data_IF_042120046336
#
_entry.id   IF_042120046336
#
_cell.length_a   1.000
_cell.length_b   1.000
_cell.length_c   1.000
_cell.angle_alpha   90.00
_cell.angle_beta   90.00
_cell.angle_gamma   90.00
#
_symmetry.space_group_name_H-M   'P 1'
#
loop_
_entity.id
_entity.type
_entity.pdbx_description
1 polymer ?
#
# COMPACT_ATOMS: atom_id res chain seq x y z
N UNK A 1 -7.99 12.00 -11.69
CA UNK A 1 -7.20 11.33 -10.70
C UNK A 1 -5.77 10.95 -11.43
N UNK A 2 -5.76 9.47 -12.03
CA UNK A 2 -4.40 9.04 -12.30
C UNK A 2 -3.72 10.03 -13.16
N UNK A 3 -4.21 10.27 -14.27
CA UNK A 3 -3.24 11.36 -15.11
C UNK A 3 -2.52 13.03 -14.24
N UNK A 4 -3.58 13.24 -13.15
CA UNK A 4 -3.32 14.31 -12.57
C UNK A 4 -1.69 13.98 -11.27
N UNK A 5 -1.91 12.43 -10.86
CA UNK A 5 -0.78 12.01 -10.58
C UNK A 5 0.24 11.89 -11.37
N UNK A 6 -0.03 11.42 -12.29
CA UNK A 6 1.68 11.41 -13.47
C UNK A 6 2.11 12.73 -14.37
N UNK A 7 1.09 13.57 -13.56
CA UNK A 7 1.79 15.20 -14.07
C UNK A 7 2.29 16.31 -12.94
N UNK A 8 3.10 15.72 -11.98
CA UNK A 8 3.17 16.35 -10.78
C UNK A 8 3.12 17.14 -9.86
N UNK A 9 1.78 16.22 -9.98
CA UNK A 9 0.77 16.70 -8.31
C UNK A 9 1.14 15.96 -7.11
N UNK A 10 2.09 16.34 -6.58
CA UNK A 10 2.70 15.29 -5.51
C UNK A 10 1.64 15.81 -4.79
N UNK A 11 1.60 14.58 -3.86
CA UNK A 11 0.54 14.74 -2.90
C UNK A 11 -1.05 13.96 -3.17
N UNK A 12 -1.26 13.42 -4.32
CA UNK A 12 -2.35 12.67 -4.55
C UNK A 12 -2.94 11.87 -3.65
N UNK A 13 -3.98 11.89 -2.98
CA UNK A 13 -4.17 10.61 -2.36
C UNK A 13 -5.97 10.06 -2.71
N UNK A 14 -6.16 9.23 -2.74
CA UNK A 14 -7.64 8.85 -3.10
C UNK A 14 -8.10 7.45 -2.42
N UNK A 15 -9.73 7.35 -2.02
CA UNK A 15 -10.08 5.56 -1.43
C UNK A 15 -10.61 5.19 -2.89
N UNK A 16 -10.31 3.98 -2.68
CA UNK A 16 -11.00 2.86 -3.49
C UNK A 16 -11.79 1.64 -2.41
N UNK A 17 -13.10 1.28 -2.94
CA UNK A 17 -13.55 0.08 -2.02
C UNK A 17 -12.53 -1.45 -2.53
N UNK A 18 -12.23 -1.91 -2.32
CA UNK A 18 -11.47 -2.86 -2.65
C UNK A 18 -11.22 -4.50 -1.61
N UNK A 19 -10.79 -5.53 -1.34
CA UNK A 19 -11.04 -6.37 -0.80
C UNK A 19 -9.59 -6.83 -0.33
N UNK A 20 -8.41 -6.16 -0.83
CA UNK A 20 -7.06 -6.42 -0.83
C UNK A 20 -5.83 -5.00 -1.39
N UNK A 21 -4.72 -4.95 -1.10
CA UNK A 21 -3.86 -3.96 -1.78
C UNK A 21 -3.87 -4.02 -3.17
N UNK A 22 -3.85 -5.51 -3.48
CA UNK A 22 -3.74 -5.96 -5.01
C UNK A 22 -5.41 -6.27 -5.86
N UNK A 23 -6.15 -6.54 -5.25
CA UNK A 23 -7.88 -5.85 -5.51
C UNK A 23 -8.16 -3.81 -6.13
N UNK A 24 -7.15 -3.53 -5.04
CA UNK A 24 -7.46 -2.06 -4.95
C UNK A 24 -6.79 -1.58 -6.83
N UNK A 25 -5.72 -2.07 -7.19
CA UNK A 25 -4.95 -1.99 -8.36
C UNK A 25 -5.43 -2.34 -9.59
N UNK A 26 -6.28 -3.70 -9.48
CA UNK A 26 -7.10 -4.17 -10.42
C UNK A 26 -8.46 -3.47 -10.81
N UNK A 27 -8.77 -2.90 -9.63
CA UNK A 27 -10.06 -1.92 -9.85
C UNK A 27 -9.96 -0.50 -10.50
N UNK A 28 -8.62 0.16 -9.86
CA UNK A 28 -8.10 1.44 -10.28
C UNK A 28 -7.89 0.84 -12.36
N UNK A 29 -7.18 -0.49 -12.79
CA UNK A 29 -6.99 -0.56 -13.71
C UNK A 29 -8.70 -0.45 -14.72
N UNK A 30 -9.35 -1.11 -14.24
CA UNK A 30 -11.06 -1.65 -14.67
C UNK A 30 -11.64 -0.22 -14.86
N UNK A 31 -11.45 1.04 -13.67
CA UNK A 31 -12.01 2.25 -13.20
C UNK A 31 -11.54 3.00 -14.69
N UNK A 32 -10.23 2.82 -15.24
CA UNK A 32 -9.60 3.61 -15.90
C UNK A 32 -9.93 3.33 -17.69
N UNK A 33 -10.50 1.76 -17.60
CA UNK A 33 -10.05 1.06 -19.21
C UNK A 33 -12.27 1.52 -19.26
N UNK A 34 -12.59 1.01 -18.11
CA UNK A 34 -14.21 2.45 -18.50
C UNK A 34 -14.48 3.44 -19.03
N UNK A 35 -13.74 4.44 -18.04
CA UNK A 35 -13.41 5.96 -18.44
C UNK A 35 -13.35 5.73 -19.66
N UNK A 36 -13.23 5.13 -21.00
CA UNK A 36 -13.37 5.04 -22.15
C UNK A 36 -11.98 5.77 -22.67
N UNK A 37 -11.20 5.62 -22.03
CA UNK A 37 -9.67 5.89 -22.53
C UNK A 37 -8.83 4.17 -23.27
N UNK A 38 -8.85 5.09 -24.82
CA UNK A 38 -8.13 3.71 -25.49
C UNK A 38 -6.52 3.58 -25.17
N UNK A 39 -6.46 2.66 -24.04
CA UNK A 39 -5.24 2.25 -23.63
C UNK A 39 -4.86 1.37 -23.77
N UNK A 40 -3.85 0.96 -24.11
CA UNK A 40 -3.44 -0.89 -23.56
C UNK A 40 -3.01 -1.05 -22.62
N UNK A 41 -3.66 -1.89 -21.99
CA UNK A 41 -4.07 -2.58 -20.69
C UNK A 41 -1.91 -2.13 -19.90
N UNK A 42 -0.82 -2.65 -20.80
CA UNK A 42 0.33 -2.76 -19.78
C UNK A 42 0.15 -0.54 -19.38
N UNK A 43 -0.14 0.19 -20.48
CA UNK A 43 0.25 1.54 -20.35
C UNK A 43 -0.55 2.23 -19.05
N UNK A 44 -1.83 1.25 -18.95
CA UNK A 44 -2.42 1.81 -18.01
C UNK A 44 -1.73 0.79 -16.67
N UNK A 45 -1.84 -0.28 -16.37
CA UNK A 45 -0.51 -0.38 -15.31
C UNK A 45 0.53 0.22 -15.03
N UNK A 46 1.45 0.72 -16.12
CA UNK A 46 2.85 1.59 -16.25
C UNK A 46 2.60 3.02 -15.40
N UNK A 47 1.60 3.47 -15.85
CA UNK A 47 0.76 4.44 -15.20
C UNK A 47 0.02 4.55 -13.80
N UNK A 48 -0.29 3.46 -13.01
CA UNK A 48 -0.86 2.72 -11.97
C UNK A 48 0.79 2.54 -10.92
N UNK A 49 1.54 2.03 -12.05
CA UNK A 49 2.56 1.54 -10.92
C UNK A 49 3.60 3.06 -10.51
N UNK A 50 3.82 3.72 -11.64
CA UNK A 50 4.44 5.02 -11.84
C UNK A 50 3.76 6.40 -10.35
N UNK A 51 2.36 5.91 -10.39
CA UNK A 51 1.53 7.46 -9.84
C UNK A 51 1.66 6.84 -7.97
N UNK A 52 1.17 5.53 -8.00
CA UNK A 52 1.06 4.99 -6.67
C UNK A 52 2.14 4.45 -5.65
N UNK A 53 2.70 5.19 -5.25
CA UNK A 53 4.26 4.27 -4.08
C UNK A 53 3.30 3.94 -2.88
N UNK A 54 2.10 4.03 -2.62
CA UNK A 54 1.49 3.15 -1.27
C UNK A 54 0.07 2.87 -1.06
N UNK A 55 -0.17 1.58 -1.33
CA UNK A 55 -1.56 1.09 -0.57
C UNK A 55 -1.84 0.88 0.64
N UNK A 56 -2.93 1.66 1.62
CA UNK A 56 -3.13 1.73 3.28
C UNK A 56 -4.64 0.56 3.11
N UNK A 57 -4.35 -0.57 3.09
CA UNK A 57 -5.89 -1.40 3.24
C UNK A 57 -6.31 -1.31 4.72
N UNK A 58 -7.62 -1.46 4.88
CA UNK A 58 -8.61 -0.58 6.03
C UNK A 58 -9.66 -1.75 5.79
N UNK A 59 -9.96 -3.03 7.16
CA UNK A 59 -10.89 -3.63 6.96
C UNK A 59 -11.73 -3.66 8.32
N UNK A 60 -13.00 -3.61 8.26
CA UNK A 60 -13.86 -3.68 9.75
C UNK A 60 -13.92 -4.85 10.05
N UNK A 61 -13.25 -5.19 11.12
CA UNK A 61 -12.85 -6.15 11.81
C UNK A 61 -14.32 -7.09 12.30
N UNK A 62 -14.16 -8.40 13.09
CA UNK A 62 -15.58 -9.01 13.54
C UNK A 62 -15.99 -8.21 14.60
N UNK A 63 -15.62 -7.20 15.30
CA UNK A 63 -15.78 -6.38 16.31
C UNK A 63 -16.35 -5.48 16.38
N UNK A 64 -16.37 -4.69 14.97
CA UNK A 64 -16.83 -3.32 14.29
C UNK A 64 -16.13 -2.27 13.99
N UNK A 65 -15.10 -2.92 14.69
CA UNK A 65 -13.61 -1.86 14.43
C UNK A 65 -12.94 -1.93 13.34
N UNK A 66 -12.82 -0.50 12.96
CA UNK A 66 -11.68 0.05 11.37
C UNK A 66 -10.21 -0.40 12.12
N UNK A 67 -9.36 -0.94 11.67
CA UNK A 67 -8.11 -1.17 11.43
C UNK A 67 -7.46 -1.15 9.97
N UNK A 68 -6.33 -0.87 9.65
CA UNK A 68 -5.03 -0.88 8.91
C UNK A 68 -4.96 -2.55 9.23
N UNK A 69 -4.91 -3.29 8.27
CA UNK A 69 -4.30 -4.50 8.10
C UNK A 69 -3.37 -4.65 7.32
N UNK A 70 -3.01 -3.52 6.45
CA UNK A 70 -1.59 -4.07 5.62
C UNK A 70 -1.34 -2.50 5.11
N UNK A 71 -0.25 -3.08 4.93
CA UNK A 71 0.70 -1.19 3.96
C UNK A 71 1.54 -1.91 3.54
N UNK A 72 0.97 -1.48 1.88
CA UNK A 72 1.98 -2.41 0.64
C UNK A 72 2.49 -1.39 0.20
N UNK A 73 4.01 -1.13 -0.49
CA UNK A 73 4.55 -0.61 -1.57
C UNK A 73 3.78 -0.92 -2.76
N UNK A 74 3.79 -0.39 -3.64
CA UNK A 74 3.91 -1.01 -4.87
C UNK A 74 5.44 0.01 -5.73
N UNK A 75 6.07 -1.48 -5.97
CA UNK A 75 7.78 -1.86 -6.28
C UNK A 75 8.09 -1.36 -7.90
N UNK A 76 6.67 -1.04 -8.39
CA UNK A 76 7.28 -1.04 -9.91
C UNK A 76 6.23 -2.21 -10.71
N UNK A 77 6.93 -2.44 -11.99
CA UNK A 77 6.32 -3.66 -12.72
C UNK A 77 7.19 -4.69 -13.26
N UNK A 78 7.57 -5.81 -13.32
CA UNK A 78 8.33 -7.03 -13.32
C UNK A 78 7.39 -7.57 -15.19
N UNK A 79 7.74 -7.54 -16.21
CA UNK A 79 6.96 -7.72 -17.42
C UNK A 79 5.05 -7.06 -17.55
N UNK A 80 4.81 -7.62 -17.34
CA UNK A 80 2.82 -7.26 -17.68
C UNK A 80 2.64 -7.10 -15.77
N UNK A 81 2.99 -7.73 -14.90
CA UNK A 81 2.62 -7.77 -13.49
C UNK A 81 3.33 -6.27 -12.80
N UNK A 82 2.43 -5.52 -12.07
CA UNK A 82 2.90 -4.69 -10.68
C UNK A 82 3.58 -5.64 -9.67
N UNK A 83 4.64 -4.97 -9.22
CA UNK A 83 5.00 -5.61 -7.88
C UNK A 83 4.65 -4.83 -6.78
N UNK A 84 4.49 -5.57 -5.98
CA UNK A 84 4.23 -4.71 -4.64
C UNK A 84 4.59 -5.61 -3.72
N UNK A 85 5.11 -4.89 -2.14
CA UNK A 85 5.85 -5.21 -1.38
C UNK A 85 5.01 -4.80 0.42
N UNK A 86 5.09 -5.87 1.04
CA UNK A 86 4.00 -5.53 2.62
C UNK A 86 5.08 -4.97 3.12
N UNK A 87 4.85 -3.45 3.64
CA UNK A 87 5.86 -3.24 4.84
C UNK A 87 5.52 -3.36 5.76
N UNK A 88 4.10 -3.42 6.73
CA UNK A 88 3.36 -3.10 7.60
C UNK A 88 2.21 -4.31 7.23
N UNK A 89 2.14 -5.76 8.43
CA UNK A 89 0.87 -6.84 8.71
C UNK A 89 0.33 -6.05 9.48
N UNK A 90 -1.04 -6.54 9.97
CA UNK A 90 -2.00 -6.42 11.21
C UNK A 90 -2.00 -7.48 11.37
N UNK A 91 -1.39 -8.31 12.51
CA UNK A 91 -1.55 -9.62 13.20
C UNK A 91 -3.02 -9.53 14.18
N UNK A 92 -3.55 -10.19 13.90
CA UNK A 92 -4.66 -10.74 15.01
C UNK A 92 -3.91 -11.68 15.83
N UNK A 93 -3.80 -11.10 17.06
CA UNK A 93 -3.22 -12.52 18.13
C UNK A 93 -4.58 -13.32 18.65
N UNK A 94 -5.70 -12.36 19.11
CA UNK A 94 -7.09 -13.14 20.17
C UNK A 94 -8.42 -12.27 19.27
N UNK A 95 -9.37 -12.43 20.57
CA UNK A 95 -10.01 -11.46 20.81
C UNK A 95 -10.94 -12.02 22.66
N UNK A 96 -10.69 -10.85 23.03
CA UNK A 96 -10.77 -10.41 24.47
C UNK A 96 -11.77 -9.66 24.56
N UNK A 97 -12.73 -9.70 25.67
CA UNK A 97 -14.11 -8.80 25.94
C UNK A 97 -14.97 -8.18 24.60
N UNK A 98 -15.10 -8.53 23.48
CA UNK A 98 -15.80 -8.32 22.47
C UNK A 98 -14.85 -7.98 21.75
N UNK A 99 -13.44 -7.41 21.94
CA UNK A 99 -12.41 -6.92 21.13
C UNK A 99 -11.36 -7.65 20.08
N UNK A 100 -11.27 -7.62 19.09
CA UNK A 100 -9.94 -8.18 18.47
C UNK A 100 -8.48 -7.43 18.76
N UNK A 101 -7.64 -8.39 19.39
CA UNK A 101 -6.68 -8.22 19.91
C UNK A 101 -5.64 -8.24 18.78
N UNK A 102 -4.66 -7.64 18.51
CA UNK A 102 -3.70 -8.33 17.38
C UNK A 102 -2.37 -6.70 17.78
N UNK A 103 -1.61 -6.74 16.74
CA UNK A 103 -0.59 -5.95 16.37
C UNK A 103 -0.30 -5.48 14.91
N UNK A 104 0.20 -4.22 14.87
CA UNK A 104 0.47 -4.06 13.48
C UNK A 104 2.42 -4.29 13.55
N UNK A 105 3.16 -5.03 12.94
CA UNK A 105 4.18 -5.69 12.91
C UNK A 105 4.41 -4.88 11.47
N UNK A 106 5.73 -4.72 11.99
CA UNK A 106 6.67 -4.31 10.20
C UNK A 106 7.36 -5.43 9.76
N UNK A 107 7.51 -5.93 8.54
CA UNK A 107 7.69 -7.01 7.64
C UNK A 107 9.34 -7.38 7.59
N UNK A 108 10.38 -6.21 8.19
CA UNK A 108 11.94 -6.16 8.00
C UNK A 108 12.51 -5.50 7.00
N UNK A 109 11.16 -4.96 5.80
CA UNK A 109 11.58 -4.64 4.51
C UNK A 109 11.55 -3.07 4.34
N UNK A 110 12.43 -2.72 3.87
CA UNK A 110 12.51 -1.01 3.71
C UNK A 110 11.85 -0.28 2.29
N UNK A 111 11.29 0.56 2.53
CA UNK A 111 10.34 0.99 1.37
C UNK A 111 11.69 1.49 0.41
N UNK A 112 11.51 1.63 -0.95
CA UNK A 112 12.40 2.49 -1.66
C UNK A 112 12.24 3.90 -2.06
N UNK A 113 11.08 3.99 -1.67
CA UNK A 113 10.91 5.68 -1.65
C UNK A 113 11.24 6.36 -0.06
N UNK A 114 12.25 5.79 0.44
CA UNK A 114 12.83 6.28 1.84
C UNK A 114 13.69 7.46 1.49
N UNK A 115 14.44 7.74 0.26
CA UNK A 115 15.49 8.84 -0.17
C UNK A 115 14.08 10.33 -0.10
N UNK A 116 12.60 9.90 -1.00
CA UNK A 116 11.72 11.04 -1.14
C UNK A 116 11.33 11.73 0.73
N UNK A 117 11.32 10.72 2.10
CA UNK A 117 11.15 10.78 2.71
C UNK A 117 12.14 11.74 3.72
N UNK A 118 13.54 11.11 2.96
CA UNK A 118 14.63 11.77 3.92
C UNK A 118 14.73 13.19 3.26
N UNK A 119 14.40 13.53 1.73
CA UNK A 119 14.36 14.63 1.42
C UNK A 119 13.29 15.41 1.93
N UNK A 120 11.71 15.10 2.20
CA UNK A 120 11.07 15.88 2.96
C UNK A 120 11.25 16.11 4.43
N UNK A 121 12.93 15.88 4.38
CA UNK A 121 12.77 16.47 6.41
C UNK A 121 12.19 15.45 7.34
N UNK A 122 12.00 14.00 6.83
CA UNK A 122 10.76 13.11 7.39
C UNK A 122 11.96 12.00 7.78
N UNK A 123 12.80 12.09 9.17
CA UNK A 123 13.84 11.05 9.88
C UNK A 123 12.78 9.53 10.23
N UNK A 124 12.93 8.90 9.55
CA UNK A 124 11.85 7.13 10.34
C UNK A 124 13.38 6.23 10.42
N UNK A 125 13.46 6.25 11.78
CA UNK A 125 14.67 5.08 12.03
C UNK A 125 14.69 3.56 11.36
N UNK A 126 15.75 2.71 10.96
CA UNK A 126 15.12 1.41 10.61
C UNK A 126 14.67 0.48 11.34
N UNK A 127 14.38 0.89 12.81
CA UNK A 127 13.80 0.11 13.42
C UNK A 127 12.12 0.19 13.46
N UNK A 128 11.42 1.13 12.53
CA UNK A 128 10.35 1.30 12.35
C UNK A 128 9.77 0.28 11.39
N UNK A 129 10.71 -0.63 10.68
CA UNK A 129 11.00 -1.37 9.47
C UNK A 129 10.81 -2.93 9.97
N UNK A 130 11.46 -2.66 11.26
CA UNK A 130 11.62 -4.11 11.91
C UNK A 130 13.19 -4.57 11.73
N UNK A 131 13.95 -3.59 11.50
CA UNK A 131 15.40 -3.67 10.77
C UNK A 131 16.10 -3.22 12.40
N UNK A 132 16.77 -4.20 12.61
CA UNK A 132 18.00 -4.50 14.15
C UNK A 132 16.81 -4.52 15.31
N UNK A 133 15.48 -5.13 15.09
CA UNK A 133 14.98 -5.42 16.44
C UNK A 133 15.64 -7.10 16.37
N UNK A 134 16.94 -7.53 17.34
CA UNK A 134 17.04 -8.66 17.68
C UNK A 134 15.54 -9.73 18.54
N UNK A 135 14.87 -9.86 17.94
CA UNK A 135 13.54 -11.09 18.71
C UNK A 135 14.68 -11.56 19.48
N UNK A 136 14.71 -11.90 20.55
CA UNK A 136 15.40 -13.20 21.26
C UNK A 136 14.22 -14.19 21.33
N UNK A 137 13.84 -15.45 20.75
CA UNK A 137 12.98 -16.36 20.91
C UNK A 137 12.28 -16.59 22.00
#
# INVERSE_FOLDING_TARGET
>A
MLQAMNTGHDGSMTTAHSNSPRDSLTRIETMVMMAGMEMPVRAIREQISSAIDLVIHQERLRDGTRKVIQVTEVSGMEGEVITMTDLFIFEQSGFENGKVIGRFRPTGLRPKFMEKIEAAGIHLPASVFGIGDRKRY
#
